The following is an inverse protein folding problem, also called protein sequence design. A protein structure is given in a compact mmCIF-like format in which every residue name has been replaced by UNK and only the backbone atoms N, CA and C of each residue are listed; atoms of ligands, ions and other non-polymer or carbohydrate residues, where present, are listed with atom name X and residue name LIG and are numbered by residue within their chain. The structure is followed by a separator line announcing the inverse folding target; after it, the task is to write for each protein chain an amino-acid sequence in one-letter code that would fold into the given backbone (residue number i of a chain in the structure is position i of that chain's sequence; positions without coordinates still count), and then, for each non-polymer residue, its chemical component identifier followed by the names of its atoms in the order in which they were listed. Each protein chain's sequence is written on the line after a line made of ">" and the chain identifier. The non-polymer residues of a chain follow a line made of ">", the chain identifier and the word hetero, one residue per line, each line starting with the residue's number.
data_IF_180884083572
#
_entry.id   IF_180884083572
#
_cell.length_a   1.000
_cell.length_b   1.000
_cell.length_c   1.000
_cell.angle_alpha   90.00
_cell.angle_beta   90.00
_cell.angle_gamma   90.00
#
_symmetry.space_group_name_H-M   'P 1'
#
loop_
_entity.id
_entity.type
_entity.pdbx_description
1 polymer ?
#
# COMPACT_ATOMS: atom_id res chain seq x y z
N UNK A 1 11.23 29.35 4.89
CA UNK A 1 11.71 28.39 4.08
C UNK A 1 10.66 27.25 3.27
N UNK A 2 10.88 26.94 2.43
CA UNK A 2 9.78 26.37 1.50
C UNK A 2 9.54 25.00 2.12
N UNK A 3 8.01 24.71 2.92
CA UNK A 3 7.57 23.63 3.28
C UNK A 3 7.04 22.46 2.28
N UNK A 4 7.01 23.04 0.74
CA UNK A 4 6.44 22.43 -0.42
C UNK A 4 7.30 21.17 -0.93
N UNK A 5 8.38 20.85 -0.13
CA UNK A 5 8.80 19.78 -0.26
C UNK A 5 8.82 18.70 0.04
N UNK A 6 8.01 18.67 1.55
CA UNK A 6 7.59 17.78 2.30
C UNK A 6 5.87 17.69 1.96
N UNK A 7 5.24 18.57 2.23
CA UNK A 7 3.78 18.28 1.41
C UNK A 7 3.97 17.69 0.17
N UNK A 8 4.51 17.42 -0.82
CA UNK A 8 4.18 17.00 -1.41
C UNK A 8 4.86 15.25 -1.62
N UNK A 9 5.80 15.13 -0.39
CA UNK A 9 5.58 14.01 -0.22
C UNK A 9 5.03 12.92 0.82
N UNK A 10 4.00 14.01 1.11
CA UNK A 10 3.08 12.58 1.63
C UNK A 10 1.50 12.37 0.69
N UNK A 11 0.91 13.29 0.04
CA UNK A 11 0.55 13.32 -0.65
C UNK A 11 0.33 12.32 -1.97
N UNK A 12 1.82 12.15 -2.54
CA UNK A 12 2.83 10.76 -3.32
C UNK A 12 2.49 9.90 -2.75
N UNK A 13 3.20 9.77 -1.56
CA UNK A 13 2.74 8.57 -0.86
C UNK A 13 1.66 7.92 -0.54
N UNK A 14 0.89 8.51 0.18
CA UNK A 14 -0.63 8.22 0.23
C UNK A 14 -1.17 7.80 -1.54
N UNK A 15 -0.95 8.76 -2.05
CA UNK A 15 -1.77 8.26 -3.90
C UNK A 15 -0.99 7.00 -4.05
N UNK A 16 0.03 6.83 -4.34
CA UNK A 16 1.40 5.25 -4.29
C UNK A 16 0.07 4.24 -3.47
N UNK A 17 -0.01 4.60 -2.57
CA UNK A 17 -0.63 3.34 -1.37
C UNK A 17 -1.91 3.08 -1.84
N UNK A 18 -2.92 3.84 -2.46
CA UNK A 18 -3.73 3.69 -3.16
C UNK A 18 -4.22 2.97 -4.50
N UNK A 19 -2.97 3.49 -5.03
CA UNK A 19 -2.45 2.57 -6.52
C UNK A 19 -2.00 1.30 -6.49
N UNK A 20 -1.38 0.54 -5.08
CA UNK A 20 -0.80 -0.69 -4.84
C UNK A 20 -2.05 -1.43 -4.40
N UNK A 21 -3.04 -0.72 -3.52
CA UNK A 21 -4.30 -1.31 -3.05
C UNK A 21 -5.06 -1.81 -4.48
N UNK A 22 -5.47 -0.95 -4.90
CA UNK A 22 -5.66 -1.34 -6.41
C UNK A 22 -5.66 -2.30 -7.39
N UNK A 23 -4.22 -2.29 -7.37
CA UNK A 23 -3.34 -3.11 -8.12
C UNK A 23 -3.98 -4.54 -7.57
N UNK A 24 -3.78 -4.54 -6.13
CA UNK A 24 -4.20 -6.08 -4.79
C UNK A 24 -5.38 -6.39 -5.42
N UNK A 25 -6.37 -5.25 -5.43
CA UNK A 25 -7.53 -5.78 -5.67
C UNK A 25 -8.03 -6.33 -6.76
N UNK A 26 -7.33 -6.09 -8.17
CA UNK A 26 -7.33 -6.86 -9.32
C UNK A 26 -6.94 -8.17 -9.60
N UNK A 27 -5.50 -8.36 -8.95
CA UNK A 27 -4.69 -9.35 -8.57
C UNK A 27 -6.23 -10.12 -8.25
N UNK A 28 -6.39 -10.29 -7.24
CA UNK A 28 -7.45 -10.85 -6.34
C UNK A 28 -8.46 -11.87 -7.48
N UNK A 29 -9.26 -10.63 -8.25
CA UNK A 29 -10.21 -10.69 -9.46
C UNK A 29 -9.40 -11.98 -10.43
N UNK A 30 -8.33 -11.64 -10.79
CA UNK A 30 -7.80 -12.25 -11.20
C UNK A 30 -7.55 -13.62 -10.97
N UNK A 31 -7.11 -14.10 -9.64
CA UNK A 31 -7.07 -15.43 -9.29
C UNK A 31 -8.69 -16.20 -9.21
N UNK A 32 -9.84 -15.29 -8.69
CA UNK A 32 -10.44 -15.58 -8.93
C UNK A 32 -11.46 -16.25 -10.25
N UNK A 33 -10.83 -15.71 -11.19
CA UNK A 33 -11.43 -16.03 -12.64
C UNK A 33 -10.39 -16.64 -13.21
N UNK A 34 -9.04 -17.58 -12.86
CA UNK A 34 -8.04 -18.48 -13.15
C UNK A 34 -8.91 -19.40 -12.46
N UNK A 35 -9.25 -19.26 -11.18
CA UNK A 35 -9.60 -20.34 -10.40
C UNK A 35 -11.24 -20.72 -10.65
N UNK A 36 -12.16 -19.62 -11.51
CA UNK A 36 -13.13 -20.55 -11.54
C UNK A 36 -13.31 -21.02 -13.39
N UNK A 37 -11.90 -20.69 -14.01
CA UNK A 37 -11.80 -21.42 -15.52
C UNK A 37 -11.27 -22.79 -15.13
N UNK A 38 -12.26 -23.88 -14.77
CA UNK A 38 -12.05 -25.03 -14.35
C UNK A 38 -12.49 -25.36 -15.81
N UNK A 39 -11.21 -26.82 -16.55
CA UNK A 39 -11.51 -27.05 -17.33
C UNK A 39 -13.05 -28.05 -17.86
N UNK A 40 -13.80 -27.91 -18.29
CA UNK A 40 -14.87 -28.77 -18.35
C UNK A 40 -14.40 -29.68 -19.62
N UNK A 41 -13.49 -30.31 -19.38
CA UNK A 41 -12.79 -31.47 -21.02
C UNK A 41 -12.95 -32.85 -20.64
N UNK A 42 -13.70 -33.34 -20.68
CA UNK A 42 -14.20 -34.89 -21.13
C UNK A 42 -13.00 -35.85 -21.00
N UNK A 43 -12.07 -36.28 -19.88
CA UNK A 43 -10.71 -36.49 -19.16
C UNK A 43 -10.19 -36.73 -18.62
N UNK A 44 -11.06 -37.87 -17.76
CA UNK A 44 -10.16 -37.14 -16.63
C UNK A 44 -8.82 -36.53 -15.60
N UNK A 45 -8.11 -36.96 -15.87
CA UNK A 45 -6.48 -37.33 -16.00
C UNK A 45 -6.34 -35.01 -16.07
N UNK A 46 -6.71 -34.90 -17.46
CA UNK A 46 -6.58 -33.37 -18.20
C UNK A 46 -6.62 -32.90 -17.24
N UNK A 47 -8.40 -32.93 -16.84
CA UNK A 47 -8.89 -31.89 -15.74
C UNK A 47 -8.83 -32.00 -14.43
N UNK A 48 -8.03 -32.82 -13.66
CA UNK A 48 -7.24 -32.94 -12.20
C UNK A 48 -5.63 -32.18 -12.42
N UNK A 49 -5.36 -32.54 -13.55
CA UNK A 49 -3.59 -31.79 -13.82
C UNK A 49 -4.55 -30.05 -14.10
N UNK A 50 -5.10 -29.79 -15.15
CA UNK A 50 -5.78 -28.36 -14.81
C UNK A 50 -5.97 -27.61 -13.60
N UNK A 51 -7.04 -28.32 -13.07
CA UNK A 51 -7.60 -28.14 -11.73
C UNK A 51 -6.47 -27.32 -10.76
N UNK A 52 -5.97 -28.25 -10.67
CA UNK A 52 -4.20 -28.37 -9.55
C UNK A 52 -3.95 -27.08 -10.15
N UNK A 53 -3.01 -27.08 -11.50
CA UNK A 53 -2.37 -25.99 -11.94
C UNK A 53 -3.50 -24.67 -11.59
N UNK A 54 -4.43 -24.43 -11.80
CA UNK A 54 -5.42 -23.36 -12.27
C UNK A 54 -5.25 -22.91 -10.31
N UNK A 55 -5.67 -23.52 -9.38
CA UNK A 55 -5.73 -23.41 -7.94
C UNK A 55 -4.46 -23.16 -7.51
N UNK A 56 -3.12 -23.43 -8.38
CA UNK A 56 -1.80 -23.43 -8.01
C UNK A 56 -1.62 -21.45 -7.93
N UNK A 57 -1.91 -21.26 -9.02
CA UNK A 57 -1.36 -19.93 -10.00
C UNK A 57 -2.64 -19.16 -9.03
N UNK A 58 -3.99 -19.38 -8.95
CA UNK A 58 -4.60 -18.63 -7.56
C UNK A 58 -4.19 -18.36 -6.53
N UNK A 59 -3.69 -19.03 -5.87
CA UNK A 59 -3.22 -19.00 -4.70
C UNK A 59 -1.55 -18.24 -4.61
N UNK A 60 -0.95 -18.35 -5.55
CA UNK A 60 0.51 -17.40 -5.99
C UNK A 60 -0.19 -16.13 -6.11
N UNK A 61 -1.52 -15.70 -6.79
CA UNK A 61 -2.11 -14.54 -7.46
C UNK A 61 -2.33 -13.99 -5.89
N UNK A 62 -3.12 -14.49 -5.00
CA UNK A 62 -3.42 -14.55 -3.58
C UNK A 62 -2.13 -13.51 -2.78
N UNK A 63 -1.15 -14.52 -2.83
CA UNK A 63 -0.04 -14.18 -1.86
C UNK A 63 0.50 -12.81 -2.28
N UNK A 64 0.63 -12.85 -4.01
CA UNK A 64 0.98 -11.61 -4.11
C UNK A 64 0.02 -9.79 -3.85
N UNK A 65 -0.91 -10.55 -4.12
CA UNK A 65 -2.04 -9.58 -3.50
C UNK A 65 -1.95 -9.23 -2.04
N UNK A 66 -1.63 -10.17 -1.61
CA UNK A 66 -1.58 -9.53 0.14
C UNK A 66 -0.19 -9.13 0.48
N UNK A 67 0.96 -9.01 -0.01
CA UNK A 67 2.23 -8.48 -0.07
C UNK A 67 2.18 -7.05 -0.76
N UNK A 68 1.18 -6.82 -1.62
CA UNK A 68 1.11 -5.83 -2.06
C UNK A 68 0.16 -4.94 -1.14
N UNK A 69 -0.57 -5.42 -0.34
CA UNK A 69 -1.57 -4.34 0.25
C UNK A 69 -0.78 -4.61 1.66
N UNK A 70 0.17 -5.42 2.39
CA UNK A 70 1.07 -4.70 3.39
C UNK A 70 2.22 -3.96 3.02
N UNK A 71 2.39 -3.99 1.58
CA UNK A 71 3.41 -2.51 0.95
C UNK A 71 2.15 -0.98 1.09
N UNK A 72 0.90 -1.11 0.73
CA UNK A 72 0.13 -0.21 0.81
C UNK A 72 0.08 0.48 2.57
N UNK A 73 -0.24 -0.36 3.32
CA UNK A 73 -0.28 -0.05 4.92
C UNK A 73 1.27 0.20 4.77
N UNK A 74 2.32 -0.14 4.80
CA UNK A 74 3.49 0.36 5.14
C UNK A 74 3.81 1.58 4.49
N UNK A 75 3.58 1.99 3.32
CA UNK A 75 3.59 3.39 2.78
C UNK A 75 2.85 4.38 3.40
N UNK A 76 0.72 4.06 3.89
CA UNK A 76 0.61 4.81 4.75
C UNK A 76 0.83 5.07 6.05
N UNK A 77 1.81 4.32 6.59
CA UNK A 77 2.26 4.14 8.07
C UNK A 77 3.20 5.70 8.12
N UNK A 78 4.21 5.39 6.88
CA UNK A 78 5.24 5.67 6.59
C UNK A 78 5.11 7.58 6.02
N UNK A 79 3.70 7.81 5.25
CA UNK A 79 3.07 8.94 5.31
C UNK A 79 2.54 9.64 6.60
N UNK A 80 2.32 8.88 7.60
CA UNK A 80 1.60 9.38 9.11
C UNK A 80 2.34 9.71 9.99
N UNK A 81 3.93 8.66 9.80
CA UNK A 81 5.51 9.39 10.64
C UNK A 81 5.71 10.34 9.99
N UNK A 82 6.14 10.36 8.60
CA UNK A 82 6.39 11.34 8.12
C UNK A 82 5.68 12.85 8.96
N UNK A 83 4.82 12.70 8.35
CA UNK A 83 3.54 14.06 8.60
C UNK A 83 3.69 14.31 10.42
N UNK A 84 3.51 13.91 11.28
CA UNK A 84 3.91 13.81 12.50
C UNK A 84 5.37 14.39 13.28
N UNK A 85 6.15 14.15 12.33
CA UNK A 85 7.77 14.52 12.99
C UNK A 85 7.26 16.09 12.19
N UNK A 86 6.77 16.41 11.11
CA UNK A 86 6.84 17.75 10.93
C UNK A 86 6.41 19.06 11.48
N UNK A 87 4.75 18.14 12.45
CA UNK A 87 4.16 18.71 13.11
C UNK A 87 5.12 19.43 14.49
N UNK A 88 5.61 18.10 14.90
CA UNK A 88 6.83 17.93 16.09
C UNK A 88 7.89 19.31 16.03
N UNK A 89 8.23 19.23 14.38
CA UNK A 89 9.40 19.91 13.97
C UNK A 89 8.91 21.69 14.14
N UNK A 90 7.61 21.69 13.72
CA UNK A 90 6.89 23.25 13.45
C UNK A 90 6.68 23.54 15.13
N UNK A 91 6.03 22.70 15.69
CA UNK A 91 5.79 22.96 17.27
C UNK A 91 7.48 23.64 18.26
N UNK A 92 8.28 22.15 17.65
CA UNK A 92 9.27 22.75 18.06
C UNK A 92 10.07 24.14 17.94
N UNK A 93 9.73 24.71 16.71
CA UNK A 93 10.20 25.50 16.31
C UNK A 93 9.34 26.84 17.04
N UNK A 94 8.50 27.01 16.58
CA UNK A 94 7.45 27.62 17.53
C UNK A 94 8.01 27.82 19.24
N UNK A 95 8.03 26.74 20.13
CA UNK A 95 8.60 26.99 21.04
C UNK A 95 10.21 27.60 21.76
N UNK A 96 10.75 27.86 20.07
CA UNK A 96 12.38 28.00 20.59
C UNK A 96 11.81 29.85 20.04
N UNK A 97 11.13 29.81 19.62
CA UNK A 97 10.57 31.69 18.83
C UNK A 97 10.50 32.03 20.26
N UNK A 98 8.98 31.69 20.85
CA UNK A 98 8.38 32.14 21.89
C UNK A 98 9.45 32.15 23.45
N UNK A 99 10.34 31.35 23.37
CA UNK A 99 11.62 31.19 24.47
C UNK A 99 12.18 32.64 24.04
N UNK A 100 12.67 33.10 23.01
CA UNK A 100 13.60 34.09 23.00
C UNK A 100 12.85 35.52 23.06
N UNK A 101 11.25 35.39 22.53
CA UNK A 101 10.35 36.78 22.43
C UNK A 101 9.98 36.81 24.31
N UNK A 102 10.22 35.75 24.82
CA UNK A 102 9.58 36.32 26.48
C UNK A 102 11.27 36.43 27.33
N UNK A 103 12.41 36.99 26.78
CA UNK A 103 13.67 37.11 27.45
C UNK A 103 13.62 38.70 27.87
N UNK A 104 12.90 39.26 27.38
CA UNK A 104 12.89 41.06 27.20
C UNK A 104 11.46 41.75 27.98
N UNK A 105 11.12 41.11 28.87
CA UNK A 105 9.94 41.35 30.29
C UNK A 105 10.34 41.51 31.31
#
# INVERSE_FOLDING_TARGET
>A
MSTANIDINYGAISGLSVDVSEVSGDLAKSATKVSSVSVSSSGFQMTDGCNSFSGTVAQQINDVSSEVSNTADKLSQTANSVSQMEQEAAESIEKFFSSLGGADS
#
